data_IF_623194864197
#
_entry.id   IF_623194864197
#
_cell.length_a   1.000
_cell.length_b   1.000
_cell.length_c   1.000
_cell.angle_alpha   90.00
_cell.angle_beta   90.00
_cell.angle_gamma   90.00
#
_symmetry.space_group_name_H-M   'P 1'
#
loop_
_entity.id
_entity.type
_entity.pdbx_description
1 polymer ?
#
# COMPACT_ATOMS: atom_id res chain seq x y z
N UNK A 1 -18.49 -8.61 -24.24
CA UNK A 1 -17.87 -8.15 -23.37
C UNK A 1 -16.21 -8.42 -23.46
N UNK A 2 -15.62 -10.16 -23.50
CA UNK A 2 -14.60 -10.34 -23.89
C UNK A 2 -13.68 -9.94 -25.05
N UNK A 3 -14.63 -9.57 -26.11
CA UNK A 3 -13.94 -8.52 -27.28
C UNK A 3 -13.26 -7.93 -26.83
N UNK A 4 -14.20 -6.77 -26.35
CA UNK A 4 -13.76 -4.93 -26.21
C UNK A 4 -12.74 -5.49 -24.92
N UNK A 5 -13.01 -6.54 -24.12
CA UNK A 5 -11.40 -6.42 -22.59
C UNK A 5 -10.16 -7.03 -24.03
N UNK A 6 -10.41 -7.64 -24.68
CA UNK A 6 -9.53 -8.35 -25.19
C UNK A 6 -8.41 -7.19 -26.18
N UNK A 7 -9.70 -6.64 -27.30
CA UNK A 7 -9.36 -5.07 -27.99
C UNK A 7 -8.35 -4.39 -27.38
N UNK A 8 -8.55 -3.72 -26.29
CA UNK A 8 -8.92 -2.45 -25.00
C UNK A 8 -6.74 -3.30 -24.50
N UNK A 9 -6.76 -4.76 -24.41
CA UNK A 9 -5.61 -4.95 -23.57
C UNK A 9 -4.57 -5.25 -24.40
N UNK A 10 -4.69 -5.49 -26.30
CA UNK A 10 -4.46 -5.67 -26.99
C UNK A 10 -3.55 -3.84 -27.64
N UNK A 11 -4.35 -3.47 -26.95
CA UNK A 11 -3.75 -1.42 -27.57
C UNK A 11 -2.62 -1.33 -26.59
N UNK A 12 -2.96 -1.25 -25.45
CA UNK A 12 -2.43 -0.74 -24.43
C UNK A 12 -0.99 -1.49 -24.14
N UNK A 13 -1.18 -3.47 -24.63
CA UNK A 13 0.04 -4.06 -24.59
C UNK A 13 1.41 -3.43 -26.18
N UNK A 14 0.51 -3.30 -27.01
CA UNK A 14 1.45 -2.00 -28.18
C UNK A 14 1.91 -1.45 -27.69
N UNK A 15 1.60 -0.48 -26.99
CA UNK A 15 2.12 0.93 -26.21
C UNK A 15 3.26 0.34 -25.37
N UNK A 16 3.17 -0.65 -24.50
CA UNK A 16 3.71 -1.19 -22.89
C UNK A 16 4.34 -2.69 -23.10
N UNK A 17 5.15 -2.70 -24.92
CA UNK A 17 5.81 -3.59 -24.61
C UNK A 17 7.29 -3.98 -23.34
N UNK A 18 7.31 -5.38 -22.72
CA UNK A 18 8.24 -5.50 -22.18
C UNK A 18 7.94 -5.30 -20.43
N UNK A 19 6.77 -4.76 -20.33
CA UNK A 19 5.61 -4.10 -19.15
C UNK A 19 5.03 -5.26 -18.66
N UNK A 20 5.18 -6.39 -18.10
CA UNK A 20 4.63 -7.43 -17.64
C UNK A 20 3.77 -7.02 -16.20
N UNK A 21 4.56 -6.29 -15.81
CA UNK A 21 3.56 -6.19 -13.85
C UNK A 21 3.06 -4.82 -14.11
N UNK A 22 2.92 -4.05 -15.35
CA UNK A 22 1.87 -3.24 -15.66
C UNK A 22 0.92 -3.71 -16.20
N UNK A 23 0.82 -4.27 -17.05
CA UNK A 23 0.27 -5.58 -18.06
C UNK A 23 -0.61 -5.78 -16.86
N UNK A 24 -0.14 -6.69 -16.28
CA UNK A 24 -0.99 -7.32 -15.16
C UNK A 24 -1.99 -6.72 -13.94
N UNK A 25 -1.80 -5.38 -13.66
CA UNK A 25 -2.41 -4.46 -13.00
C UNK A 25 -3.15 -4.24 -14.27
N UNK A 26 -3.13 -3.91 -14.92
CA UNK A 26 -4.16 -3.40 -16.28
C UNK A 26 -5.07 -4.23 -16.60
N UNK A 27 -4.70 -5.41 -16.85
CA UNK A 27 -5.85 -6.49 -16.79
C UNK A 27 -7.03 -6.67 -15.84
N UNK A 28 -5.89 -6.76 -14.37
CA UNK A 28 -6.82 -7.18 -13.44
C UNK A 28 -8.25 -5.87 -13.40
N UNK A 29 -8.29 -4.63 -13.84
CA UNK A 29 -8.78 -3.82 -13.53
C UNK A 29 -9.65 -3.52 -14.39
N UNK A 30 -8.99 -3.54 -15.79
CA UNK A 30 -9.77 -3.67 -17.09
C UNK A 30 -11.08 -4.93 -17.21
N UNK A 31 -11.16 -6.32 -16.20
CA UNK A 31 -11.84 -7.11 -16.09
C UNK A 31 -12.88 -6.43 -15.49
N UNK A 32 -12.69 -6.05 -14.37
CA UNK A 32 -13.94 -5.22 -13.56
C UNK A 32 -14.50 -4.07 -14.28
N UNK A 33 -13.78 -3.30 -14.92
CA UNK A 33 -14.08 -1.76 -14.83
C UNK A 33 -14.67 -1.37 -16.79
N UNK A 34 -13.99 -2.27 -17.43
CA UNK A 34 -14.71 -2.32 -18.67
C UNK A 34 -16.45 -2.58 -18.98
N UNK A 35 -16.52 -3.57 -17.95
CA UNK A 35 -18.26 -4.16 -18.28
C UNK A 35 -19.01 -2.82 -17.44
N UNK A 36 -18.62 -2.50 -16.44
CA UNK A 36 -19.19 -0.68 -16.01
C UNK A 36 -19.08 0.69 -16.58
N UNK A 37 -17.90 0.54 -17.60
CA UNK A 37 -18.43 1.10 -18.53
C UNK A 37 -18.80 0.65 -19.77
N UNK A 38 -18.82 0.15 -20.49
CA UNK A 38 -20.04 -0.02 -21.28
C UNK A 38 -21.61 -0.21 -20.89
N UNK A 39 -22.07 -0.66 -19.47
CA UNK A 39 -22.80 0.22 -18.82
C UNK A 39 -23.43 1.17 -18.71
N UNK A 40 -22.62 1.95 -18.45
CA UNK A 40 -22.75 3.70 -18.24
C UNK A 40 -22.75 4.74 -19.97
N UNK A 41 -23.42 4.90 -20.03
CA UNK A 41 -23.32 5.84 -21.50
C UNK A 41 -22.59 7.23 -21.58
N UNK A 42 -22.49 7.73 -20.11
CA UNK A 42 -21.50 8.94 -19.71
C UNK A 42 -20.34 8.25 -19.48
N UNK A 43 -19.55 7.34 -19.51
CA UNK A 43 -18.19 6.64 -19.70
C UNK A 43 -18.53 6.28 -21.07
N UNK A 44 -18.81 5.60 -21.81
CA UNK A 44 -18.79 4.93 -22.78
C UNK A 44 -18.90 5.53 -24.13
N UNK A 45 -17.44 5.13 -24.89
CA UNK A 45 -17.16 6.09 -26.03
C UNK A 45 -15.93 7.37 -25.89
N UNK A 46 -15.64 7.43 -24.34
CA UNK A 46 -14.83 8.63 -23.78
C UNK A 46 -13.52 8.54 -23.53
N UNK A 47 -13.14 6.88 -24.04
CA UNK A 47 -11.36 5.92 -23.58
C UNK A 47 -11.18 6.63 -22.20
N UNK A 48 -11.92 6.74 -21.16
CA UNK A 48 -11.21 7.49 -20.09
C UNK A 48 -10.12 6.33 -19.50
N UNK A 49 -10.85 5.27 -19.97
CA UNK A 49 -9.92 4.11 -19.38
C UNK A 49 -8.23 4.06 -20.12
N UNK A 50 -8.85 4.39 -21.33
CA UNK A 50 -7.23 4.12 -21.84
C UNK A 50 -6.58 6.00 -21.81
N UNK A 51 -7.04 6.58 -21.31
CA UNK A 51 -6.55 8.09 -20.79
C UNK A 51 -5.86 7.62 -19.08
N UNK A 52 -6.75 6.81 -18.40
CA UNK A 52 -5.96 6.59 -17.08
C UNK A 52 -4.65 5.48 -17.22
N UNK A 53 -4.97 4.71 -18.05
CA UNK A 53 -3.79 3.86 -18.19
C UNK A 53 -2.66 4.73 -19.21
N UNK A 54 -2.63 5.55 -19.40
CA UNK A 54 -1.38 6.33 -19.85
C UNK A 54 -0.91 7.41 -18.95
N UNK A 55 0.49 7.44 -18.19
CA UNK A 55 1.31 8.70 -17.30
C UNK A 55 0.71 9.80 -18.25
N UNK A 56 0.34 10.81 -17.64
CA UNK A 56 0.47 12.30 -17.71
C UNK A 56 1.83 12.65 -18.20
N UNK A 57 2.97 12.38 -17.38
CA UNK A 57 4.26 12.64 -17.46
C UNK A 57 4.88 11.26 -17.13
N UNK A 58 5.91 11.18 -17.88
CA UNK A 58 7.31 10.28 -17.28
C UNK A 58 8.30 10.80 -16.98
N UNK A 59 9.31 10.95 -16.04
CA UNK A 59 10.33 11.55 -15.85
C UNK A 59 11.73 10.69 -15.52
N UNK A 60 12.47 10.72 -16.52
CA UNK A 60 13.58 10.24 -15.93
C UNK A 60 14.82 10.78 -16.04
N UNK A 61 15.73 9.92 -14.70
CA UNK A 61 17.53 11.24 -14.91
C UNK A 61 18.12 10.37 -14.36
N UNK A 62 19.25 10.72 -14.42
CA UNK A 62 20.95 9.87 -13.76
C UNK A 62 20.61 10.55 -12.65
N UNK A 63 21.40 9.91 -11.54
CA UNK A 63 21.62 10.34 -10.45
C UNK A 63 23.29 9.82 -10.51
N UNK A 64 24.06 10.37 -9.87
CA UNK A 64 25.60 10.44 -10.01
C UNK A 64 25.78 11.15 -8.31
N UNK A 65 26.46 10.07 -7.74
CA UNK A 65 26.82 10.39 -6.62
C UNK A 65 28.54 9.40 -6.17
N UNK A 66 28.59 9.74 -5.12
CA UNK A 66 30.63 9.40 -4.70
C UNK A 66 30.07 8.71 -3.18
N UNK A 67 30.66 7.15 -3.47
CA UNK A 67 30.72 6.40 -2.39
C UNK A 67 31.94 6.79 -1.35
N UNK A 68 32.17 5.84 -0.25
CA UNK A 68 32.53 5.84 0.48
C UNK A 68 34.46 5.12 0.35
N UNK A 69 34.09 4.78 -0.32
CA UNK A 69 35.82 4.87 -1.52
C UNK A 69 36.31 5.84 -2.51
N UNK A 70 35.65 6.77 -2.49
CA UNK A 70 35.48 7.91 -3.30
C UNK A 70 35.48 7.65 -5.31
N UNK A 71 34.67 6.55 -5.08
CA UNK A 71 33.98 6.25 -6.15
C UNK A 71 33.07 6.85 -6.58
N UNK A 72 32.95 7.02 -8.39
CA UNK A 72 31.43 7.72 -8.67
C UNK A 72 30.76 6.50 -9.15
N UNK A 73 29.79 6.44 -8.29
CA UNK A 73 28.24 5.66 -8.68
C UNK A 73 27.06 6.49 -9.87
N UNK A 74 26.90 5.50 -10.45
CA UNK A 74 25.83 5.87 -11.60
C UNK A 74 24.31 5.18 -11.43
N UNK A 75 23.08 5.90 -10.62
CA UNK A 75 22.07 5.43 -10.78
C UNK A 75 21.31 5.89 -11.56
N UNK A 76 19.64 5.36 -11.78
CA UNK A 76 18.50 5.95 -12.75
C UNK A 76 17.54 6.62 -11.28
N UNK A 77 17.24 7.56 -12.00
CA UNK A 77 16.17 8.47 -10.94
C UNK A 77 14.55 8.14 -12.01
N UNK A 78 13.64 7.95 -11.79
CA UNK A 78 12.39 8.01 -11.83
C UNK A 78 11.35 8.59 -10.99
N UNK A 79 10.14 9.08 -11.64
CA UNK A 79 8.83 9.54 -11.16
C UNK A 79 7.39 9.73 -12.56
N UNK A 80 6.75 8.81 -12.06
CA UNK A 80 5.83 8.42 -13.08
C UNK A 80 4.36 9.33 -12.40
N UNK A 81 4.17 10.56 -12.98
CA UNK A 81 2.82 11.56 -12.90
C UNK A 81 2.00 10.50 -13.37
N UNK A 82 1.26 10.10 -12.98
CA UNK A 82 0.19 8.74 -13.59
C UNK A 82 -1.16 9.59 -13.87
N UNK A 83 -2.13 10.44 -12.96
CA UNK A 83 -3.31 10.80 -13.01
C UNK A 83 -3.46 12.08 -11.69
N UNK A 84 -3.65 13.52 -12.29
CA UNK A 84 -3.82 14.45 -11.75
C UNK A 84 -5.39 14.87 -11.71
N UNK A 85 -5.90 14.07 -12.06
CA UNK A 85 -7.58 14.96 -12.50
C UNK A 85 -8.61 14.96 -10.96
N UNK A 86 -7.82 14.76 -9.60
CA UNK A 86 -8.35 14.58 -7.81
C UNK A 86 -7.54 15.27 -7.00
N UNK A 87 -6.42 15.65 -8.14
CA UNK A 87 -5.54 16.43 -6.91
C UNK A 87 -4.16 15.91 -7.41
N UNK A 88 -3.20 16.48 -6.69
CA UNK A 88 -1.80 16.60 -7.39
C UNK A 88 -1.63 15.18 -6.55
N UNK A 89 -0.50 14.94 -7.98
CA UNK A 89 0.57 13.40 -7.86
C UNK A 89 1.12 12.91 -6.30
N UNK A 90 0.26 12.36 -5.72
CA UNK A 90 0.80 11.30 -4.58
C UNK A 90 1.31 9.93 -5.00
N UNK A 91 2.67 9.70 -4.26
CA UNK A 91 2.68 7.89 -4.15
C UNK A 91 4.40 7.73 -3.73
N UNK A 92 4.84 6.16 -3.16
CA UNK A 92 6.22 6.97 -2.71
C UNK A 92 7.35 6.60 -3.39
N UNK A 93 8.51 6.80 -3.00
CA UNK A 93 9.70 6.89 -3.72
C UNK A 93 9.91 5.31 -3.26
N UNK A 94 10.56 4.35 -4.01
CA UNK A 94 11.12 3.26 -3.94
C UNK A 94 13.03 3.18 -4.45
N UNK A 95 13.86 2.94 -3.23
CA UNK A 95 14.81 2.44 -3.85
C UNK A 95 15.18 1.27 -3.64
N UNK A 96 15.13 0.48 -5.18
CA UNK A 96 15.81 -1.27 -4.96
C UNK A 96 16.64 -1.41 -5.98
N UNK A 97 17.19 -2.49 -6.04
CA UNK A 97 17.33 -2.89 -7.24
C UNK A 97 17.17 -3.64 -8.49
N UNK A 98 15.60 -3.82 -8.18
CA UNK A 98 14.76 -4.08 -8.73
C UNK A 98 13.90 -2.99 -9.55
N UNK A 99 13.84 -2.02 -9.23
CA UNK A 99 13.35 -0.70 -9.87
C UNK A 99 13.18 0.03 -11.32
N UNK A 100 12.16 -0.90 -11.90
CA UNK A 100 12.09 -0.65 -13.27
C UNK A 100 11.09 0.14 -13.75
N UNK A 101 10.67 0.73 -14.98
CA UNK A 101 9.63 1.49 -15.42
C UNK A 101 8.44 0.78 -15.70
N UNK A 102 8.25 -0.37 -15.78
CA UNK A 102 7.02 -1.54 -15.73
C UNK A 102 6.67 -1.46 -13.98
N UNK A 103 7.70 -1.61 -13.30
CA UNK A 103 6.90 -1.65 -11.63
C UNK A 103 6.72 -0.51 -11.00
N UNK A 104 7.49 0.84 -11.67
CA UNK A 104 6.74 2.33 -11.32
C UNK A 104 5.79 2.40 -11.91
N UNK A 105 5.00 2.08 -13.46
CA UNK A 105 3.48 2.31 -13.99
C UNK A 105 2.75 1.61 -13.22
N UNK A 106 3.29 -0.04 -12.96
CA UNK A 106 2.11 -0.90 -12.10
C UNK A 106 1.59 0.29 -10.89
N UNK A 107 2.94 0.45 -10.25
CA UNK A 107 2.63 1.18 -8.56
C UNK A 107 2.15 2.38 -8.92
N UNK A 108 2.17 3.13 -10.09
CA UNK A 108 1.38 5.05 -10.01
C UNK A 108 0.57 4.32 -10.64
N UNK A 109 -0.14 3.36 -11.45
CA UNK A 109 -1.41 3.38 -11.71
C UNK A 109 -2.23 2.78 -10.95
N UNK A 110 -2.12 1.70 -9.87
CA UNK A 110 -2.69 0.52 -8.86
C UNK A 110 -3.09 2.37 -7.26
N UNK A 111 -1.84 3.10 -8.05
CA UNK A 111 -1.91 4.44 -6.55
C UNK A 111 -3.12 5.13 -7.07
N UNK A 112 -3.36 5.38 -8.15
CA UNK A 112 -4.41 6.23 -8.81
C UNK A 112 -6.29 5.59 -7.72
N UNK A 113 -5.90 4.14 -8.21
CA UNK A 113 -7.71 4.10 -7.40
C UNK A 113 -7.17 4.23 -5.90
N UNK A 114 -6.39 3.58 -5.51
CA UNK A 114 -5.64 3.70 -3.59
C UNK A 114 -6.46 5.31 -3.30
N UNK A 115 -5.59 6.36 -3.78
CA UNK A 115 -5.73 7.43 -3.51
C UNK A 115 -7.42 7.86 -4.04
N UNK A 116 -8.12 7.52 -4.63
CA UNK A 116 -9.40 8.25 -5.22
C UNK A 116 -10.27 7.58 -3.91
N UNK A 117 -10.11 5.97 -3.34
CA UNK A 117 -10.82 5.65 -2.44
C UNK A 117 -10.88 6.17 -1.32
N UNK A 118 -9.82 7.12 -0.97
CA UNK A 118 -9.16 7.69 0.69
C UNK A 118 -10.42 8.63 0.97
N UNK A 119 -11.34 9.39 -0.50
CA UNK A 119 -11.70 10.43 -0.72
C UNK A 119 -11.22 11.58 -0.31
N UNK A 120 -9.70 11.59 -0.37
CA UNK A 120 -8.65 12.90 0.13
C UNK A 120 -8.37 13.25 -1.51
N UNK A 121 -8.37 14.72 -1.56
CA UNK A 121 -8.26 15.31 -2.83
C UNK A 121 -6.35 14.55 -3.15
N UNK A 122 -6.18 13.62 -3.65
CA UNK A 122 -5.00 13.33 -4.01
C UNK A 122 -5.05 12.65 -6.00
N UNK A 123 -4.06 12.90 -6.44
CA UNK A 123 -3.88 12.36 -7.59
C UNK A 123 -3.11 11.14 -7.51
N UNK A 124 -2.34 10.26 -8.18
CA UNK A 124 -1.53 9.19 -8.41
C UNK A 124 -0.46 9.49 -9.09
N UNK A 125 0.69 8.47 -8.18
CA UNK A 125 2.43 9.11 -8.91
C UNK A 125 2.87 7.81 -7.91
N UNK A 126 3.95 7.95 -9.09
CA UNK A 126 4.93 6.80 -8.18
C UNK A 126 6.68 6.76 -8.74
N UNK A 127 7.58 6.91 -7.57
CA UNK A 127 8.99 7.01 -8.27
C UNK A 127 9.75 6.01 -7.77
N UNK A 128 11.17 6.49 -8.16
CA UNK A 128 12.29 5.55 -6.92
C UNK A 128 13.78 5.62 -8.06
N UNK A 129 14.32 4.64 -7.76
CA UNK A 129 15.94 4.23 -7.91
C UNK A 129 16.13 3.18 -7.79
N UNK A 130 17.01 2.83 -9.37
CA UNK A 130 17.51 1.00 -9.03
C UNK A 130 18.98 1.02 -7.30
N UNK A 131 18.64 1.96 -6.79
CA UNK A 131 19.70 1.99 -5.59
C UNK A 131 19.26 1.31 -4.85
N UNK A 132 20.26 0.35 -4.02
CA UNK A 132 20.28 -0.68 -3.05
C UNK A 132 20.72 0.45 -1.75
N UNK A 133 19.95 1.25 -1.15
CA UNK A 133 20.33 1.36 0.49
C UNK A 133 20.95 0.43 1.54
N UNK A 134 20.28 -0.80 1.28
CA UNK A 134 21.14 -1.78 2.08
C UNK A 134 22.45 -2.23 2.39
N UNK A 135 22.74 -1.75 3.12
CA UNK A 135 24.37 -2.44 3.32
C UNK A 135 25.31 -1.39 3.37
N UNK A 136 24.86 0.19 2.95
CA UNK A 136 25.26 1.54 2.77
C UNK A 136 25.47 2.24 4.21
N UNK A 137 26.46 3.32 3.84
CA UNK A 137 26.32 3.88 5.30
C UNK A 137 25.63 5.21 5.13
N UNK A 138 24.80 6.12 6.30
CA UNK A 138 24.61 7.25 5.85
C UNK A 138 24.72 8.28 5.40
N UNK A 139 26.20 8.35 5.25
CA UNK A 139 26.94 9.54 4.70
C UNK A 139 26.38 8.92 3.04
N UNK A 140 27.02 7.26 2.78
CA UNK A 140 26.23 6.97 0.82
C UNK A 140 25.20 7.00 0.77
N UNK A 141 23.69 7.30 1.39
CA UNK A 141 22.54 6.95 1.34
C UNK A 141 22.12 8.75 1.22
N UNK A 142 23.04 9.87 2.06
CA UNK A 142 22.68 11.09 1.79
C UNK A 142 23.06 11.36 0.77
N UNK A 143 24.39 10.83 0.54
CA UNK A 143 24.45 11.56 -0.91
C UNK A 143 23.94 11.57 -1.99
N UNK A 144 23.28 10.33 -2.16
CA UNK A 144 22.69 9.31 -3.06
C UNK A 144 20.82 10.63 -3.29
N UNK A 145 20.48 10.52 -2.07
CA UNK A 145 19.33 11.39 -2.00
C UNK A 145 19.47 12.73 -1.86
N UNK A 146 20.88 13.41 -1.97
CA UNK A 146 20.78 14.96 -2.42
C UNK A 146 21.23 14.74 -3.59
N UNK A 147 21.75 14.25 -4.24
CA UNK A 147 21.82 14.07 -5.78
C UNK A 147 20.83 13.58 -6.64
N UNK A 148 19.94 12.62 -5.99
CA UNK A 148 18.24 11.78 -6.80
C UNK A 148 17.85 13.54 -6.24
N UNK A 149 17.21 14.41 -5.28
CA UNK A 149 16.36 15.30 -5.14
C UNK A 149 17.08 16.79 -5.97
N UNK A 150 17.86 16.35 -6.62
CA UNK A 150 18.57 18.23 -6.77
C UNK A 150 18.37 17.74 -8.51
N UNK A 151 17.99 16.18 -9.24
CA UNK A 151 17.26 15.87 -10.44
C UNK A 151 15.45 16.59 -9.99
N UNK A 152 15.41 15.56 -9.08
CA UNK A 152 13.46 15.42 -9.08
C UNK A 152 12.91 16.94 -8.10
N UNK A 153 13.92 17.66 -7.86
CA UNK A 153 13.03 19.03 -7.24
C UNK A 153 12.60 20.12 -7.93
N UNK A 154 12.45 20.05 -9.62
CA UNK A 154 11.92 21.10 -10.36
C UNK A 154 10.67 20.29 -10.50
N UNK A 155 10.28 19.17 -10.46
CA UNK A 155 8.84 18.34 -10.41
C UNK A 155 8.22 18.28 -9.79
N UNK A 156 8.27 18.65 -7.98
CA UNK A 156 7.46 18.39 -7.18
C UNK A 156 7.46 19.36 -6.43
N UNK A 157 6.49 19.57 -5.45
CA UNK A 157 5.76 20.40 -4.93
C UNK A 157 4.52 20.18 -4.34
N UNK A 158 4.54 21.20 -3.51
CA UNK A 158 2.80 20.99 -2.37
C UNK A 158 1.86 21.01 -3.07
N UNK A 159 1.85 21.23 -3.72
CA UNK A 159 0.50 21.58 -5.18
C UNK A 159 0.42 20.68 -6.42
N UNK A 160 1.62 20.06 -6.72
CA UNK A 160 2.03 19.48 -7.97
C UNK A 160 2.00 17.80 -7.75
N UNK A 161 3.12 17.89 -7.27
CA UNK A 161 3.47 16.38 -6.84
C UNK A 161 4.14 16.10 -5.73
N UNK A 162 3.45 15.26 -4.67
CA UNK A 162 4.44 15.04 -2.98
C UNK A 162 4.60 13.58 -3.15
N UNK A 163 5.86 13.24 -2.97
CA UNK A 163 6.24 11.55 -3.22
C UNK A 163 5.90 11.33 -1.62
N UNK A 164 6.33 10.24 -0.80
CA UNK A 164 6.51 9.38 0.36
C UNK A 164 7.13 8.77 -0.11
N UNK A 165 7.21 8.12 1.41
CA UNK A 165 8.34 6.56 1.44
C UNK A 165 7.72 5.48 1.20
N UNK A 166 8.45 4.32 0.59
CA UNK A 166 8.22 2.88 0.09
C UNK A 166 9.12 2.05 0.68
N UNK A 167 9.42 0.92 -0.23
CA UNK A 167 11.17 0.13 0.24
C UNK A 167 12.14 0.76 0.19
N UNK A 168 13.07 0.74 0.88
CA UNK A 168 13.96 1.40 0.76
C UNK A 168 14.04 3.05 0.89
N UNK A 169 12.96 3.37 1.49
CA UNK A 169 12.58 5.10 1.49
C UNK A 169 11.86 5.03 2.96
N UNK A 170 12.67 5.13 4.22
CA UNK A 170 12.45 5.23 5.30
C UNK A 170 12.30 6.59 5.45
N UNK A 171 12.07 7.20 7.05
CA UNK A 171 12.14 8.20 7.98
C UNK A 171 13.20 9.14 7.64
N UNK A 172 14.71 8.31 7.34
CA UNK A 172 16.15 8.39 7.08
C UNK A 172 16.11 9.30 5.61
N UNK A 173 15.71 8.07 5.07
CA UNK A 173 15.56 8.64 3.51
C UNK A 173 15.14 10.04 3.60
N UNK A 174 13.70 9.74 3.71
CA UNK A 174 13.12 11.22 3.35
C UNK A 174 13.33 12.61 3.96
N UNK A 175 14.35 12.22 5.48
CA UNK A 175 14.65 13.37 5.94
C UNK A 175 15.54 14.17 5.08
N UNK A 176 16.93 13.45 4.50
CA UNK A 176 17.41 13.91 3.56
C UNK A 176 17.30 14.46 2.44
N UNK A 177 16.21 13.94 2.01
CA UNK A 177 15.36 14.32 0.49
C UNK A 177 14.91 15.89 0.53
N UNK A 178 14.29 15.57 2.10
CA UNK A 178 13.37 17.22 2.53
C UNK A 178 14.66 18.42 2.56
N UNK A 179 15.58 17.88 3.33
CA UNK A 179 16.67 19.05 3.95
C UNK A 179 17.21 19.01 2.64
N UNK A 180 17.40 18.86 1.73
CA UNK A 180 17.53 19.09 -0.03
C UNK A 180 16.98 19.94 -0.46
N UNK A 181 15.53 19.28 -0.55
CA UNK A 181 14.78 20.16 -1.27
C UNK A 181 15.03 21.34 -0.66
N UNK A 182 14.19 21.88 0.89
CA UNK A 182 14.39 22.74 1.40
C UNK A 182 15.47 23.81 0.99
N UNK A 183 16.74 23.46 0.81
CA UNK A 183 18.03 23.76 0.46
C UNK A 183 18.20 24.84 -1.04
N UNK A 184 17.02 23.71 -2.15
CA UNK A 184 17.27 24.03 -3.00
C UNK A 184 16.61 25.03 -3.71
N UNK A 185 15.27 24.98 -2.71
CA UNK A 185 14.22 26.14 -2.99
C UNK A 185 13.92 27.04 -2.13
N UNK A 186 14.62 26.68 -1.05
CA UNK A 186 15.00 28.18 0.23
C UNK A 186 13.39 27.86 0.54
N UNK A 187 12.43 27.03 0.77
CA UNK A 187 11.53 26.65 1.18
C UNK A 187 11.27 25.73 2.43
N UNK A 188 10.29 26.29 3.53
CA UNK A 188 9.86 24.78 4.14
C UNK A 188 8.45 24.62 4.02
N UNK A 189 8.04 23.66 2.76
CA UNK A 189 7.09 23.50 2.59
C UNK A 189 6.36 22.26 2.62
N UNK A 190 5.38 21.62 2.71
CA UNK A 190 4.79 20.47 2.89
C UNK A 190 4.92 19.04 1.31
N UNK A 191 6.31 19.09 0.98
CA UNK A 191 6.28 18.87 -0.40
C UNK A 191 6.64 17.20 0.03
N UNK A 192 6.89 16.60 0.69
CA UNK A 192 7.36 15.18 1.05
C UNK A 192 6.58 14.75 2.06
N UNK A 193 5.46 13.41 2.31
CA UNK A 193 5.43 12.72 3.40
C UNK A 193 5.67 11.59 3.84
N UNK A 194 5.48 11.36 5.25
CA UNK A 194 6.69 10.66 6.00
C UNK A 194 7.06 11.30 6.85
N UNK A 195 7.50 12.66 7.23
CA UNK A 195 8.18 13.49 7.38
C UNK A 195 8.46 13.39 9.21
N UNK A 196 9.51 13.70 10.26
CA UNK A 196 9.24 13.66 11.40
C UNK A 196 8.22 14.16 12.03
N UNK A 197 7.88 13.74 13.23
CA UNK A 197 6.68 14.89 13.94
C UNK A 197 7.30 16.26 14.21
N UNK A 198 8.61 16.62 14.50
CA UNK A 198 9.16 17.37 14.80
C UNK A 198 9.08 18.76 14.01
N UNK A 199 8.89 17.99 12.94
CA UNK A 199 9.71 19.07 11.82
C UNK A 199 8.30 18.84 9.95
N UNK A 200 7.00 18.46 11.02
CA UNK A 200 6.02 18.83 9.79
C UNK A 200 5.67 17.34 9.42
N UNK A 201 5.77 16.30 10.16
CA UNK A 201 4.74 15.08 10.24
C UNK A 201 4.10 14.61 11.20
N UNK A 202 3.31 13.69 11.03
CA UNK A 202 1.73 13.26 11.14
C UNK A 202 1.93 12.25 12.13
N UNK A 203 1.42 12.68 13.55
CA UNK A 203 0.95 11.10 14.24
C UNK A 203 0.35 10.24 13.35
N UNK A 204 0.80 9.36 14.19
CA UNK A 204 -0.42 7.89 13.55
C UNK A 204 0.43 7.05 12.25
N UNK A 205 1.13 8.29 11.43
CA UNK A 205 1.85 7.65 10.06
C UNK A 205 2.28 6.24 10.37
N UNK A 206 3.14 5.62 11.38
CA UNK A 206 3.97 4.23 11.41
C UNK A 206 2.43 3.31 11.21
N UNK A 207 1.82 3.71 12.09
CA UNK A 207 0.65 2.37 12.90
C UNK A 207 -0.50 2.82 11.77
N UNK A 208 -0.29 3.53 10.53
CA UNK A 208 -1.95 3.60 9.46
C UNK A 208 -2.43 2.77 8.54
N UNK A 209 -1.41 2.27 8.44
CA UNK A 209 -1.24 0.26 7.57
C UNK A 209 -1.81 -0.40 8.09
N UNK A 210 -1.43 -0.78 9.36
CA UNK A 210 -1.63 -1.56 9.76
C UNK A 210 -2.96 -1.43 10.98
N UNK A 211 -2.80 -0.35 11.03
CA UNK A 211 -4.57 -0.46 11.68
C UNK A 211 -5.39 0.30 10.31
N UNK A 212 -5.52 0.37 9.61
CA UNK A 212 -6.51 0.61 9.02
C UNK A 212 -6.79 -0.72 7.96
N UNK A 213 -5.92 -1.31 7.97
CA UNK A 213 -6.51 -2.74 7.03
C UNK A 213 -7.10 -3.33 8.63
N UNK A 214 -7.04 -3.56 9.71
CA UNK A 214 -7.49 -3.70 11.14
C UNK A 214 -9.23 -3.19 10.96
N UNK A 215 -9.17 -1.59 10.78
CA UNK A 215 -10.49 -1.12 10.76
C UNK A 215 -11.35 -1.07 9.49
N UNK A 216 -10.49 -1.75 8.56
CA UNK A 216 -11.48 -2.06 7.03
C UNK A 216 -12.22 -3.62 7.35
N UNK A 217 -11.01 -4.77 7.97
CA UNK A 217 -11.96 -6.00 8.41
C UNK A 217 -13.01 -5.40 9.13
N UNK A 218 -12.61 -4.84 10.60
CA UNK A 218 -14.59 -4.68 11.11
C UNK A 218 -15.28 -4.10 10.58
N UNK A 219 -15.66 -3.42 9.56
CA UNK A 219 -16.56 -3.09 8.66
C UNK A 219 -16.92 -3.86 8.13
N UNK A 220 -16.11 -4.78 7.52
CA UNK A 220 -16.45 -5.79 6.43
C UNK A 220 -17.42 -7.38 7.77
N UNK A 221 -16.81 -7.59 8.77
CA UNK A 221 -17.45 -8.17 9.90
C UNK A 221 -19.03 -7.71 10.43
N UNK A 222 -18.92 -6.00 10.41
CA UNK A 222 -19.77 -5.30 10.33
C UNK A 222 -21.34 -5.65 9.79
N UNK A 223 -20.80 -5.93 8.20
CA UNK A 223 -22.50 -6.24 7.08
C UNK A 223 -22.51 -7.39 7.88
N UNK A 224 -22.38 -8.22 8.42
CA UNK A 224 -22.81 -9.62 8.81
C UNK A 224 -23.26 -9.75 9.97
N UNK A 225 -23.54 -8.11 11.12
CA UNK A 225 -23.67 -8.14 12.17
C UNK A 225 -22.31 -8.83 13.56
N UNK A 226 -21.26 -8.72 12.90
CA UNK A 226 -20.27 -9.66 13.49
C UNK A 226 -19.41 -8.62 13.67
N UNK A 227 -18.59 -8.74 14.65
CA UNK A 227 -16.88 -7.81 14.92
C UNK A 227 -15.89 -8.94 15.10
N UNK A 228 -14.45 -7.95 15.38
CA UNK A 228 -12.86 -8.66 15.63
C UNK A 228 -13.28 -8.92 17.20
N UNK A 229 -13.89 -8.67 18.27
CA UNK A 229 -13.68 -9.49 19.32
C UNK A 229 -13.91 -10.93 19.44
N UNK A 230 -12.80 -11.60 20.10
CA UNK A 230 -12.99 -13.18 20.01
C UNK A 230 -12.41 -13.78 19.27
N UNK A 231 -11.75 -13.16 17.95
CA UNK A 231 -11.94 -13.47 16.73
C UNK A 231 -10.30 -13.90 16.88
N UNK A 232 -10.10 -15.34 16.01
CA UNK A 232 -8.67 -15.54 16.10
C UNK A 232 -8.36 -15.35 14.51
N UNK A 233 -6.92 -14.88 14.81
CA UNK A 233 -6.37 -13.91 13.91
C UNK A 233 -4.89 -14.63 13.25
N UNK A 234 -4.49 -14.86 12.06
CA UNK A 234 -3.55 -15.42 11.76
C UNK A 234 -3.03 -14.05 10.75
N UNK A 235 -1.67 -13.69 11.07
CA UNK A 235 -1.06 -12.43 10.73
C UNK A 235 0.38 -12.88 10.08
N UNK A 236 1.29 -12.71 8.74
CA UNK A 236 2.20 -12.89 8.34
C UNK A 236 3.23 -11.66 8.45
N UNK A 237 4.38 -11.71 8.71
CA UNK A 237 5.18 -10.42 8.53
C UNK A 237 5.59 -10.54 10.12
N UNK A 238 6.67 -9.83 10.30
CA UNK A 238 6.94 -8.95 11.29
C UNK A 238 7.73 -7.44 11.51
N UNK A 239 7.25 -6.83 10.59
CA UNK A 239 7.54 -5.53 9.94
C UNK A 239 6.39 -4.48 10.47
N UNK A 240 6.68 -3.53 10.53
CA UNK A 240 5.50 -2.00 10.59
C UNK A 240 4.18 -2.55 10.04
N UNK A 241 3.65 -3.13 9.42
CA UNK A 241 2.35 -3.17 9.45
C UNK A 241 2.33 -3.89 9.87
N UNK A 242 3.02 -5.51 10.10
CA UNK A 242 2.24 -7.06 11.22
C UNK A 242 2.48 -6.11 12.57
N UNK A 243 3.38 -5.77 12.94
CA UNK A 243 2.90 -5.23 14.43
C UNK A 243 1.79 -4.03 14.59
N UNK A 244 1.84 -3.49 14.13
CA UNK A 244 0.52 -2.05 13.94
C UNK A 244 -0.90 -2.89 14.10
N UNK A 245 -0.89 -3.62 12.62
CA UNK A 245 -1.88 -4.68 12.93
C UNK A 245 -2.18 -5.65 14.22
N UNK A 246 -1.25 -6.30 14.07
CA UNK A 246 -1.42 -6.67 15.94
C UNK A 246 -2.08 -5.70 16.60
N UNK A 247 -1.41 -5.08 17.04
CA UNK A 247 -1.59 -4.06 18.54
C UNK A 247 -3.25 -3.42 17.99
N UNK A 248 -3.52 -3.18 17.15
CA UNK A 248 -5.03 -2.63 16.56
C UNK A 248 -6.06 -3.94 16.68
N UNK A 249 -5.80 -4.95 16.33
CA UNK A 249 -6.68 -6.12 16.26
C UNK A 249 -6.89 -7.31 18.06
N UNK A 250 -5.66 -6.22 18.85
CA UNK A 250 -5.52 -6.63 20.66
C UNK A 250 -6.23 -5.60 21.19
N UNK A 251 -6.20 -4.21 20.85
CA UNK A 251 -7.16 -3.10 21.17
C UNK A 251 -8.69 -3.46 20.54
N UNK A 252 -9.01 -4.02 19.90
CA UNK A 252 -10.26 -4.31 19.55
C UNK A 252 -11.09 -5.75 19.98
N UNK A 253 -9.83 -6.36 20.57
CA UNK A 253 -10.32 -7.79 21.73
C UNK A 253 -10.24 -9.01 20.85
N UNK A 254 -9.63 -9.36 19.44
CA UNK A 254 -8.51 -9.91 19.00
C UNK A 254 -7.86 -10.84 19.38
N UNK A 255 -7.89 -12.17 18.82
CA UNK A 255 -6.48 -12.76 19.34
C UNK A 255 -5.80 -13.05 18.25
N UNK A 256 -4.22 -12.55 18.03
CA UNK A 256 -3.07 -12.93 17.54
C UNK A 256 -2.69 -13.86 17.55
N UNK A 257 -2.69 -14.63 16.44
CA UNK A 257 -1.97 -16.41 16.88
C UNK A 257 -0.74 -16.46 16.33
N UNK A 258 -0.48 -15.45 15.21
CA UNK A 258 1.06 -15.84 14.81
C UNK A 258 1.56 -14.18 14.01
N UNK A 259 2.54 -14.44 13.77
CA UNK A 259 3.95 -13.70 12.79
C UNK A 259 5.18 -14.42 12.38
N UNK A 260 5.25 -13.74 11.49
CA UNK A 260 6.55 -14.28 10.55
C UNK A 260 7.62 -13.45 10.34
N UNK A 261 8.46 -14.14 9.92
CA UNK A 261 9.57 -13.34 8.86
C UNK A 261 10.64 -14.51 7.92
N UNK A 262 11.04 -13.95 7.28
CA UNK A 262 12.17 -14.68 6.20
C UNK A 262 12.34 -16.45 6.43
N UNK A 263 12.64 -16.27 7.66
CA UNK A 263 12.89 -17.65 8.51
C UNK A 263 11.77 -18.40 8.87
N UNK A 264 10.73 -18.64 8.91
CA UNK A 264 9.64 -18.81 9.04
C UNK A 264 8.53 -17.88 10.19
N UNK A 265 7.75 -18.91 10.77
CA UNK A 265 6.80 -18.09 11.54
C UNK A 265 6.71 -18.94 13.12
N UNK A 266 6.06 -17.67 14.10
CA UNK A 266 5.91 -17.94 15.18
C UNK A 266 4.59 -18.38 15.71
N UNK A 267 3.84 -19.26 15.63
CA UNK A 267 2.53 -19.83 16.58
C UNK A 267 2.50 -20.01 18.32
N UNK A 268 1.62 -18.90 18.74
CA UNK A 268 1.37 -18.60 20.29
C UNK A 268 0.08 -19.13 20.07
N UNK A 269 -0.29 -20.47 20.70
CA UNK A 269 -1.58 -20.63 21.02
C UNK A 269 -2.24 -20.42 22.45
N UNK A 270 -1.83 -19.69 23.45
CA UNK A 270 -2.46 -18.62 24.11
C UNK A 270 -2.96 -17.41 23.50
N UNK A 271 -2.24 -16.89 22.51
CA UNK A 271 -1.98 -15.54 21.74
C UNK A 271 -1.35 -14.39 22.18
N UNK A 272 -0.80 -13.40 21.25
CA UNK A 272 0.26 -12.67 21.50
C UNK A 272 -0.88 -11.59 22.10
N UNK A 273 -0.02 -11.13 23.19
CA UNK A 273 -0.83 -10.05 24.06
C UNK A 273 0.71 -8.87 23.89
N UNK A 274 0.50 -7.29 24.68
CA UNK A 274 0.90 -6.57 24.60
C UNK A 274 1.88 -6.36 24.83
N UNK A 275 2.50 -7.28 25.94
CA UNK A 275 3.76 -7.34 26.39
C UNK A 275 4.70 -8.30 25.25
N UNK A 276 4.18 -9.36 24.85
CA UNK A 276 4.44 -9.82 23.73
C UNK A 276 4.91 -9.38 22.51
N UNK A 277 3.90 -8.61 21.93
CA UNK A 277 4.05 -7.59 21.50
C UNK A 277 5.22 -6.44 21.00
N UNK A 278 5.49 -5.86 22.49
CA UNK A 278 6.66 -4.97 22.67
C UNK A 278 7.69 -5.95 22.83
N UNK A 279 7.94 -7.38 22.96
CA UNK A 279 9.33 -7.82 22.98
C UNK A 279 9.36 -8.04 21.47
N UNK A 280 8.48 -8.28 20.73
CA UNK A 280 8.34 -8.54 19.11
C UNK A 280 8.89 -7.31 18.33
N UNK A 281 9.07 -5.81 18.66
CA UNK A 281 9.24 -4.78 18.14
C UNK A 281 10.33 -4.67 18.81
N UNK A 282 11.13 -5.00 20.08
CA UNK A 282 12.32 -4.50 20.72
C UNK A 282 13.31 -5.53 19.40
N UNK A 283 12.84 -6.66 19.30
CA UNK A 283 13.59 -8.14 19.08
C UNK A 283 13.80 -7.27 17.10
N UNK A 284 12.61 -7.10 16.50
CA UNK A 284 12.71 -6.84 14.92
C UNK A 284 13.42 -5.44 14.84
N UNK A 285 13.32 -4.18 15.65
CA UNK A 285 13.43 -2.68 15.38
C UNK A 285 14.58 -2.77 15.82
N UNK A 286 14.95 -3.06 17.20
CA UNK A 286 15.78 -2.45 17.88
C UNK A 286 17.15 -3.28 17.59
N UNK A 287 17.02 -4.51 17.92
CA UNK A 287 18.07 -6.07 18.03
C UNK A 287 17.99 -6.59 16.79
N UNK A 288 17.12 -6.15 15.80
CA UNK A 288 17.06 -6.50 14.08
C UNK A 288 17.51 -8.29 14.09
N UNK A 289 16.91 -9.07 15.22
CA UNK A 289 16.94 -9.84 15.36
C UNK A 289 15.74 -10.49 14.32
N UNK A 290 16.04 -12.34 14.26
CA UNK A 290 14.52 -13.52 13.46
C UNK A 290 13.59 -12.82 14.32
N UNK A 291 12.66 -14.07 13.72
CA UNK A 291 11.38 -13.84 14.51
C UNK A 291 11.75 -15.34 15.59
N UNK A 292 12.40 -16.34 14.90
CA UNK A 292 12.69 -17.48 15.84
C UNK A 292 12.90 -17.49 17.40
N UNK A 293 13.82 -16.33 17.46
CA UNK A 293 13.59 -15.76 18.66
C UNK A 293 13.32 -15.52 19.90
N UNK A 294 11.62 -15.78 19.69
CA UNK A 294 10.84 -15.29 20.00
C UNK A 294 10.31 -16.42 21.30
N UNK A 295 10.80 -18.00 21.13
CA UNK A 295 10.29 -18.55 21.44
C UNK A 295 11.41 -19.11 22.50
N UNK A 296 12.49 -18.37 22.74
CA UNK A 296 13.61 -18.92 23.63
C UNK A 296 13.15 -18.04 25.14
N UNK A 297 12.18 -16.78 24.88
CA UNK A 297 11.75 -16.38 25.88
C UNK A 297 10.32 -17.02 26.59
N UNK A 298 9.55 -17.19 25.18
CA UNK A 298 8.05 -17.37 25.11
C UNK A 298 7.93 -19.49 25.11
N UNK A 299 8.41 -20.15 26.10
CA UNK A 299 8.74 -21.63 25.42
C UNK A 299 6.99 -22.32 25.34
N UNK A 300 5.87 -21.63 25.50
CA UNK A 300 4.79 -22.43 25.32
C UNK A 300 4.64 -22.11 23.64
N UNK A 301 5.27 -21.19 22.80
CA UNK A 301 5.12 -20.55 21.86
C UNK A 301 5.76 -21.86 20.65
N UNK A 302 5.32 -22.55 19.69
CA UNK A 302 6.33 -23.27 18.56
C UNK A 302 6.70 -21.97 17.69
N UNK A 303 8.00 -22.49 17.20
CA UNK A 303 8.75 -21.26 16.09
C UNK A 303 8.70 -22.33 14.79
N UNK A 304 7.91 -22.55 13.52
CA UNK A 304 8.14 -23.17 12.51
C UNK A 304 8.60 -22.62 11.14
N UNK A 305 10.01 -23.42 11.16
CA UNK A 305 11.26 -22.88 10.32
C UNK A 305 10.84 -23.17 8.69
N UNK A 306 10.82 -22.34 8.01
CA UNK A 306 10.62 -22.06 6.50
C UNK A 306 9.45 -22.46 5.84
N UNK A 307 8.33 -22.20 6.91
CA UNK A 307 6.91 -22.04 6.68
C UNK A 307 6.47 -20.74 6.67
N UNK A 308 5.07 -20.53 6.07
CA UNK A 308 4.57 -19.27 6.44
C UNK A 308 2.70 -19.74 7.05
N UNK A 309 2.61 -18.68 7.66
CA UNK A 309 1.68 -19.40 9.02
C UNK A 309 -0.26 -19.84 8.06
N UNK A 310 -0.34 -19.91 7.06
CA UNK A 310 -1.66 -20.32 6.24
C UNK A 310 -2.14 -21.08 6.54
N UNK A 311 -1.55 -22.65 7.49
CA UNK A 311 -2.20 -23.65 7.70
C UNK A 311 -3.08 -23.34 8.99
N UNK A 312 -2.54 -22.71 9.93
CA UNK A 312 -2.61 -22.14 11.09
C UNK A 312 -4.63 -21.94 11.17
N UNK A 313 -4.89 -22.43 11.93
CA UNK A 313 -6.78 -22.49 11.80
C UNK A 313 -7.17 -20.84 12.57
N UNK A 314 -7.97 -20.05 11.83
CA UNK A 314 -8.04 -18.71 12.73
C UNK A 314 -9.16 -18.40 11.91
N UNK A 315 -10.19 -17.40 12.31
CA UNK A 315 -11.06 -16.53 11.30
C UNK A 315 -10.88 -15.53 10.47
N UNK A 316 -9.85 -15.02 10.76
CA UNK A 316 -9.52 -14.06 9.95
C UNK A 316 -7.84 -14.05 9.85
N UNK A 317 -7.15 -14.18 8.19
CA UNK A 317 -5.69 -13.68 7.72
C UNK A 317 -5.66 -12.88 7.36
N UNK A 318 -4.35 -11.96 7.90
CA UNK A 318 -3.93 -10.64 7.17
C UNK A 318 -2.53 -10.71 6.95
N UNK A 319 -2.20 -11.35 5.84
CA UNK A 319 -1.22 -10.90 5.16
C UNK A 319 -0.42 -9.77 4.87
N UNK A 320 0.82 -9.42 5.73
CA UNK A 320 1.57 -8.48 5.74
C UNK A 320 2.91 -8.44 5.53
N UNK A 321 3.57 -9.29 5.29
CA UNK A 321 4.70 -9.50 4.74
C UNK A 321 5.00 -9.33 3.31
N UNK A 322 5.23 -10.13 2.34
CA UNK A 322 6.29 -9.73 0.75
C UNK A 322 4.44 -9.60 -0.24
N UNK A 323 4.86 -9.44 -1.42
CA UNK A 323 3.99 -9.47 -2.26
C UNK A 323 4.03 -10.92 -2.73
N UNK A 324 2.85 -11.88 -3.06
CA UNK A 324 2.72 -13.08 -3.58
C UNK A 324 2.96 -14.18 -2.56
N UNK A 325 2.99 -13.78 -1.53
CA UNK A 325 3.18 -15.01 -0.02
C UNK A 325 2.44 -15.44 0.30
N UNK A 326 0.37 -15.56 -0.41
CA UNK A 326 -0.23 -16.24 -0.39
C UNK A 326 -0.81 -17.27 -1.33
N UNK A 327 -0.09 -18.05 -1.78
CA UNK A 327 -0.50 -18.90 -2.97
C UNK A 327 -2.19 -19.52 -2.83
N UNK A 328 -2.23 -20.41 -4.37
CA UNK A 328 -3.29 -21.16 -4.30
C UNK A 328 -3.66 -22.26 -3.00
N UNK A 329 -2.60 -22.98 -2.67
CA UNK A 329 -2.40 -24.32 -1.89
C UNK A 329 -2.86 -23.80 -0.11
N UNK A 330 -2.11 -22.05 0.01
CA UNK A 330 -2.14 -21.63 1.06
C UNK A 330 -3.92 -21.26 1.18
N UNK A 331 -4.56 -20.55 0.35
CA UNK A 331 -5.88 -20.56 -0.09
C UNK A 331 -6.73 -21.51 0.37
N UNK A 332 -6.32 -22.67 -0.01
CA UNK A 332 -7.63 -23.85 0.21
C UNK A 332 -7.36 -24.22 2.24
N UNK A 333 -6.10 -24.19 2.30
CA UNK A 333 -5.72 -24.60 3.91
C UNK A 333 -6.36 -23.39 4.75
N UNK A 334 -6.45 -22.20 4.11
CA UNK A 334 -7.09 -21.11 5.01
C UNK A 334 -8.69 -21.38 4.87
N UNK A 335 -9.44 -21.56 3.51
CA UNK A 335 -10.49 -22.11 3.40
C UNK A 335 -10.65 -23.98 4.18
N UNK A 336 -10.32 -24.55 3.92
CA UNK A 336 -10.09 -25.99 4.93
C UNK A 336 -10.57 -25.49 6.41
N UNK A 337 -9.24 -24.63 6.88
CA UNK A 337 -9.59 -24.68 8.69
C UNK A 337 -10.36 -23.51 9.01
N UNK A 338 -11.35 -22.91 7.63
CA UNK A 338 -12.90 -21.93 8.40
C UNK A 338 -12.47 -20.89 8.61
N UNK A 339 -11.48 -20.42 7.89
CA UNK A 339 -11.13 -19.02 7.36
C UNK A 339 -12.29 -17.99 6.81
N UNK A 340 -12.69 -16.67 7.18
CA UNK A 340 -13.91 -16.36 6.69
C UNK A 340 -13.60 -15.12 6.38
N UNK A 341 -12.53 -14.42 6.51
CA UNK A 341 -12.30 -13.41 6.04
C UNK A 341 -10.57 -13.34 5.91
N UNK A 342 -10.09 -12.70 4.59
CA UNK A 342 -8.46 -12.13 4.07
C UNK A 342 -8.63 -10.81 3.98
N UNK A 343 -8.04 -10.14 4.56
CA UNK A 343 -7.09 -8.70 4.67
C UNK A 343 -6.31 -7.88 4.08
N UNK A 344 -6.03 -7.67 2.84
CA UNK A 344 -4.67 -7.65 2.42
C UNK A 344 -3.64 -6.36 3.16
N UNK A 345 -3.22 -6.79 4.20
CA UNK A 345 -2.34 -5.24 4.88
C UNK A 345 -0.77 -5.15 3.59
N UNK A 346 0.10 -6.30 3.44
CA UNK A 346 0.75 -6.02 1.94
C UNK A 346 0.33 -5.44 0.98
N UNK A 347 1.14 -4.95 -0.15
CA UNK A 347 0.52 -5.02 -1.66
C UNK A 347 1.01 -5.79 -2.23
N UNK A 348 -0.58 -6.69 -3.05
CA UNK A 348 -0.63 -7.78 -3.90
C UNK A 348 0.39 -8.92 -2.88
N UNK A 349 -0.26 -9.31 -1.28
CA UNK A 349 0.31 -10.16 -1.35
C UNK A 349 -0.34 -11.71 -1.72
N UNK A 350 -1.64 -11.73 -2.33
CA UNK A 350 -2.38 -13.07 -2.75
C UNK A 350 -2.32 -12.95 -4.05
N UNK A 351 -1.77 -14.15 -4.67
CA UNK A 351 -1.53 -14.48 -6.07
C UNK A 351 -2.87 -14.52 -6.43
N UNK A 352 -2.93 -14.34 -7.78
CA UNK A 352 -4.45 -14.21 -8.51
C UNK A 352 -5.20 -15.36 -8.50
N UNK A 353 -4.85 -16.37 -8.50
CA UNK A 353 -5.29 -17.82 -8.04
C UNK A 353 -5.89 -17.94 -6.75
N UNK A 354 -5.62 -17.47 -5.81
CA UNK A 354 -5.70 -17.49 -4.53
C UNK A 354 -7.00 -16.50 -4.54
N UNK A 355 -6.77 -15.46 -5.28
CA UNK A 355 -7.56 -14.35 -5.22
C UNK A 355 -9.46 -14.96 -5.89
N UNK A 356 -8.87 -15.44 -7.42
CA UNK A 356 -10.32 -16.42 -7.47
C UNK A 356 -10.70 -17.60 -6.82
N UNK A 357 -10.08 -18.32 -6.57
CA UNK A 357 -10.55 -19.22 -4.91
C UNK A 357 -11.11 -18.90 -3.92
N UNK A 358 -10.95 -17.53 -3.27
CA UNK A 358 -11.77 -16.72 -2.39
C UNK A 358 -12.71 -15.98 -2.78
N UNK A 359 -12.66 -15.54 -3.75
CA UNK A 359 -14.11 -15.13 -4.46
C UNK A 359 -15.11 -15.86 -4.85
N UNK A 360 -14.43 -16.92 -5.42
CA UNK A 360 -15.44 -18.29 -6.17
C UNK A 360 -16.21 -18.36 -5.20
N UNK A 361 -15.60 -18.64 -3.77
CA UNK A 361 -16.48 -19.44 -2.35
C UNK A 361 -16.61 -18.46 -1.57
N UNK A 362 -16.84 -17.25 -1.65
CA UNK A 362 -17.62 -16.24 -1.42
C UNK A 362 -17.06 -15.54 -0.20
N UNK A 363 -15.91 -15.84 0.36
CA UNK A 363 -15.70 -15.15 1.35
C UNK A 363 -15.10 -13.89 1.46
N UNK A 364 -14.77 -13.13 3.01
CA UNK A 364 -14.81 -11.61 2.94
C UNK A 364 -13.16 -11.53 2.23
N UNK A 365 -13.03 -11.44 1.23
CA UNK A 365 -11.91 -10.90 0.33
C UNK A 365 -11.68 -8.87 0.46
N UNK A 366 -10.34 -8.74 1.31
CA UNK A 366 -10.64 -7.45 0.73
C UNK A 366 -8.80 -7.08 0.04
N UNK A 367 -9.08 -6.61 -0.94
CA UNK A 367 -7.90 -6.07 -1.90
C UNK A 367 -6.89 -4.89 -1.32
N UNK A 368 -5.95 -5.35 -1.37
CA UNK A 368 -4.49 -4.17 -0.84
C UNK A 368 -4.82 -2.35 -1.00
N UNK A 369 -5.46 -2.09 -2.16
CA UNK A 369 -5.84 -0.94 -2.70
C UNK A 369 -6.67 -0.55 -1.64
N UNK A 370 -7.69 -1.47 -1.30
CA UNK A 370 -8.83 -0.52 -0.12
C UNK A 370 -8.13 -1.30 1.52
N UNK A 371 -7.79 -1.89 1.46
CA UNK A 371 -7.79 -2.18 2.81
C UNK A 371 -6.41 -1.98 3.35
N UNK A 372 -5.45 -1.68 2.65
CA UNK A 372 -4.25 -0.91 3.01
C UNK A 372 -3.59 0.34 2.50
N UNK A 373 -5.01 0.90 2.66
CA UNK A 373 -5.09 2.50 2.21
C UNK A 373 -4.77 3.52 3.34
N UNK A 374 -4.78 2.84 4.33
CA UNK A 374 -4.74 3.72 5.40
C UNK A 374 -2.95 4.55 5.71
N UNK A 375 -2.24 4.02 5.38
CA UNK A 375 -1.36 4.28 4.97
C UNK A 375 -1.03 5.80 4.51
N UNK A 376 -1.60 5.79 2.84
CA UNK A 376 -1.87 6.72 2.07
C UNK A 376 -2.63 7.80 2.81
N UNK A 377 -3.91 7.21 3.66
CA UNK A 377 -4.83 8.09 4.13
C UNK A 377 -4.44 9.27 5.32
N UNK A 378 -3.29 8.50 5.82
CA UNK A 378 -2.73 9.70 6.91
C UNK A 378 -1.81 10.49 5.99
N UNK A 379 -0.79 9.99 5.59
CA UNK A 379 -0.24 11.13 4.51
C UNK A 379 -1.00 11.68 3.73
N UNK A 380 -2.19 11.83 3.45
CA UNK A 380 -3.24 13.21 2.83
C UNK A 380 -3.28 13.55 4.20
N UNK A 381 -3.85 12.93 5.64
CA UNK A 381 -3.80 14.09 6.51
C UNK A 381 -2.52 14.59 7.22
N UNK A 382 -1.65 14.06 6.30
CA UNK A 382 -0.53 14.80 6.83
C UNK A 382 -0.11 16.37 5.90
N UNK A 383 -0.57 15.73 4.64
CA UNK A 383 -0.60 17.26 3.60
C UNK A 383 -1.67 18.31 4.52
N UNK A 384 -2.80 17.68 4.43
CA UNK A 384 -3.61 18.62 5.58
C UNK A 384 -3.01 19.54 6.53
N UNK A 385 -2.53 18.60 7.56
CA UNK A 385 -1.36 19.26 8.25
C UNK A 385 -0.71 20.66 7.99
N UNK A 386 0.32 20.03 6.83
CA UNK A 386 1.17 20.62 6.37
C UNK A 386 0.86 22.28 5.81
N UNK A 387 -0.68 22.07 5.42
CA UNK A 387 -0.91 23.17 4.46
C UNK A 387 -1.73 24.11 5.64
N UNK A 388 -2.36 23.77 6.84
CA UNK A 388 -2.81 24.60 7.70
C UNK A 388 -1.76 25.04 9.10
N UNK A 389 -0.44 24.64 8.48
CA UNK A 389 1.04 24.93 9.63
C UNK A 389 0.25 24.33 11.00
N UNK A 390 0.02 23.45 11.06
CA UNK A 390 -1.23 23.12 12.55
C UNK A 390 -0.76 21.40 12.51
N UNK A 391 -0.60 20.96 14.01
CA UNK A 391 -0.44 19.58 13.90
C UNK A 391 -1.62 19.26 14.65
N UNK A 392 -2.24 17.73 14.82
CA UNK A 392 -3.84 17.53 15.42
C UNK A 392 -2.90 16.64 16.04
N UNK A 393 -3.72 16.04 17.04
CA UNK A 393 -3.23 14.94 18.27
C UNK A 393 -3.37 13.63 17.87
N UNK A 394 -3.13 12.63 18.46
CA UNK A 394 -3.12 11.26 18.04
C UNK A 394 -4.72 10.58 17.73
N UNK A 395 -5.43 11.43 18.43
CA UNK A 395 -6.89 10.79 18.68
C UNK A 395 -7.76 11.33 17.31
N UNK A 396 -7.40 12.41 17.14
CA UNK A 396 -7.78 13.43 15.86
C UNK A 396 -7.56 13.21 14.77
N UNK A 397 -5.81 12.29 14.59
CA UNK A 397 -5.79 11.22 13.61
C UNK A 397 -6.08 10.33 13.40
N UNK A 398 -5.67 9.35 14.20
CA UNK A 398 -6.91 8.24 14.33
C UNK A 398 -8.22 8.02 14.01
N UNK A 399 -8.83 9.26 14.88
CA UNK A 399 -10.23 9.06 14.28
C UNK A 399 -10.76 9.26 12.87
N UNK A 400 -9.72 10.60 12.73
CA UNK A 400 -10.34 10.84 10.98
C UNK A 400 -9.45 9.18 9.48
N UNK A 401 -8.76 8.56 10.23
CA UNK A 401 -8.30 7.56 9.81
C UNK A 401 -9.52 6.32 10.06
N UNK A 402 -9.84 5.93 10.91
CA UNK A 402 -11.02 5.31 11.53
C UNK A 402 -12.28 5.85 9.95
N UNK A 403 -12.56 6.78 10.32
CA UNK A 403 -13.43 7.76 9.16
C UNK A 403 -13.45 7.46 7.71
N UNK A 404 -12.24 7.11 7.27
CA UNK A 404 -11.52 6.86 5.91
C UNK A 404 -11.64 6.01 5.82
N UNK A 405 -11.37 5.07 6.71
CA UNK A 405 -11.43 3.13 6.28
C UNK A 405 -12.78 3.15 6.20
N UNK A 406 -13.58 3.51 6.92
CA UNK A 406 -15.26 3.04 6.38
C UNK A 406 -15.85 4.10 5.37
N UNK A 407 -15.15 4.95 5.11
CA UNK A 407 -16.12 5.69 3.50
C UNK A 407 -15.29 4.88 2.59
N UNK A 408 -13.82 4.25 2.84
CA UNK A 408 -13.81 3.15 1.91
C UNK A 408 -14.19 1.78 1.26
N UNK A 409 -14.62 1.31 2.61
CA UNK A 409 -15.91 0.37 3.41
C UNK A 409 -17.02 0.22 2.12
N UNK A 410 -17.39 1.42 2.66
CA UNK A 410 -19.40 2.07 2.21
C UNK A 410 -19.00 1.82 0.63
N UNK A 411 -17.93 2.95 -0.14
CA UNK A 411 -17.86 2.46 -1.42
C UNK A 411 -17.16 1.87 -1.73
N UNK A 412 -16.82 0.69 -1.34
CA UNK A 412 -16.76 -0.93 -2.10
C UNK A 412 -17.86 -1.74 -1.90
N UNK A 413 -19.06 -1.55 -1.11
CA UNK A 413 -20.22 -1.64 -1.04
C UNK A 413 -21.16 -1.78 -2.02
N UNK A 414 -21.16 -0.16 -2.33
CA UNK A 414 -21.72 0.87 -3.48
C UNK A 414 -22.29 -0.09 -4.41
N UNK A 415 -20.65 -0.39 -5.04
CA UNK A 415 -20.16 -0.75 -6.24
C UNK A 415 -20.13 -2.45 -6.26
N UNK A 416 -19.62 -3.09 -4.84
CA UNK A 416 -19.22 -4.25 -5.24
C UNK A 416 -20.08 -5.33 -4.28
N UNK A 417 -21.81 -4.82 -4.05
CA UNK A 417 -22.94 -5.73 -3.77
C UNK A 417 -23.10 -6.62 -4.92
N UNK A 418 -23.62 -7.99 -4.69
CA UNK A 418 -23.96 -8.77 -5.16
C UNK A 418 -25.06 -9.96 -4.33
N UNK A 419 -26.31 -9.49 -4.53
CA UNK A 419 -27.32 -10.36 -3.77
C UNK A 419 -26.80 -10.27 -2.10
N UNK A 420 -26.51 -11.42 -1.99
CA UNK A 420 -25.61 -12.24 -0.45
C UNK A 420 -24.43 -11.53 -0.20
N UNK A 421 -23.68 -11.44 -1.20
CA UNK A 421 -22.04 -11.43 -0.96
C UNK A 421 -21.71 -9.39 -1.69
N UNK A 422 -20.45 -9.41 -0.80
CA UNK A 422 -19.91 -8.34 -1.08
C UNK A 422 -18.41 -8.65 -2.24
N UNK A 423 -18.29 -8.47 -3.91
CA UNK A 423 -16.85 -8.26 -4.14
C UNK A 423 -16.21 -6.98 -3.66
N UNK A 424 -15.62 -7.46 -2.87
CA UNK A 424 -14.50 -6.30 -2.45
C UNK A 424 -13.25 -5.37 -3.57
N UNK A 425 -13.14 -6.23 -4.17
CA UNK A 425 -12.26 -6.67 -5.53
C UNK A 425 -13.26 -5.77 -6.86
N UNK A 426 -14.29 -5.82 -7.17
CA UNK A 426 -14.75 -5.21 -7.95
C UNK A 426 -15.24 -4.10 -7.49
N UNK A 427 -16.12 -3.75 -6.33
CA UNK A 427 -16.19 -2.67 -5.37
C UNK A 427 -15.04 -1.24 -5.51
N UNK A 428 -13.96 -2.28 -5.02
CA UNK A 428 -12.42 -0.99 -5.11
C UNK A 428 -12.00 -0.18 -6.78
N UNK A 429 -12.24 -1.45 -7.43
CA UNK A 429 -11.69 -0.88 -8.58
C UNK A 429 -12.73 0.31 -9.52
N UNK A 430 -14.04 -0.19 -9.55
CA UNK A 430 -15.47 0.55 -9.94
C UNK A 430 -15.26 2.11 -8.73
N UNK A 431 -14.96 1.92 -7.86
CA UNK A 431 -15.10 2.81 -7.11
C UNK A 431 -13.83 4.07 -7.41
N UNK A 432 -13.01 3.70 -6.99
CA UNK A 432 -11.32 4.57 -7.63
C UNK A 432 -12.07 4.82 -8.89
N UNK A 433 -12.50 4.04 -9.79
CA UNK A 433 -12.65 4.52 -11.50
C UNK A 433 -13.10 5.12 -11.27
N UNK A 434 -14.42 5.28 -10.92
CA UNK A 434 -15.64 6.31 -11.31
C UNK A 434 -15.07 7.85 -10.06
N UNK A 435 -14.56 7.92 -9.37
CA UNK A 435 -13.98 9.14 -8.74
C UNK A 435 -13.13 9.96 -9.54
N UNK A 436 -12.30 9.10 -10.39
CA UNK A 436 -11.31 9.74 -11.55
C UNK A 436 -12.25 9.71 -12.43
N UNK A 437 -13.05 9.22 -13.02
CA UNK A 437 -13.63 9.26 -14.25
C UNK A 437 -14.33 10.56 -14.37
N UNK A 438 -15.00 10.92 -13.69
CA UNK A 438 -16.32 11.87 -13.14
C UNK A 438 -15.52 12.95 -13.02
N UNK A 439 -13.88 13.19 -12.53
CA UNK A 439 -13.63 14.64 -12.45
C UNK A 439 -12.41 14.69 -14.07
N UNK A 440 -12.03 13.80 -14.04
CA UNK A 440 -11.77 14.06 -15.76
C UNK A 440 -12.43 14.18 -16.91
N UNK A 441 -13.70 13.78 -16.62
CA UNK A 441 -15.00 13.84 -17.47
C UNK A 441 -15.39 15.96 -17.43
N UNK A 442 -15.57 16.43 -15.96
CA UNK A 442 -15.95 17.61 -15.99
C UNK A 442 -14.73 18.41 -15.90
N UNK A 443 -13.21 17.70 -15.92
CA UNK A 443 -12.50 19.02 -16.46
C UNK A 443 -12.15 19.04 -17.79
N UNK A 444 -12.74 17.71 -18.74
CA UNK A 444 -12.59 17.67 -20.46
C UNK A 444 -11.72 17.06 -20.40
N UNK A 445 -11.09 17.14 -22.15
CA UNK A 445 -9.79 16.46 -22.65
C UNK A 445 -8.46 17.68 -22.61
N UNK A 446 -8.12 17.28 -21.34
CA UNK A 446 -6.57 17.99 -20.95
C UNK A 446 -5.07 17.51 -20.91
#
# INVERSE_FOLDING_TARGET
MEKIIKQFLSEVNQRNQNEPEFMQAVTEVAETVIPYIVSKDIYYGQNILLRMVEPERVISFRVAWIDDNEEIQVNRGYRIEMNSAIGPYKGGLRFHPSVNMSILKFLAFEQVFKNALTTLPMGGGKGGSDFDPKGKSDTEVMRFCQSFMTELFRHIGPNKDIPAGDIGVGGREIGYLFGQYKRLKNEFSGVLTGKGVSWGGSLIRPEATGYGVVYFIDEMLNVNNDGLKGKSVAISGSGNVAQYATEKCLDMGAKVLTLSDSSGYIYDKDGINKEKLQYIMELKNVKRKRISEYVKKYSKAEFHSDKNPWSVKCDIAIPCATQNELNLNDAKALLKNGCKTVGEGANMPCTADAINLFLKNKIQYAPGKASNAGGVAVSGLEMAQNSLKYTWSREVVDGKLKEIMSDIHSSCIKYGSEKDYVNYVKGANIAGFVKVADAMLAQGVV
#
